data_IF_420844815193
#
_entry.id   IF_420844815193
#
_cell.length_a   1.000
_cell.length_b   1.000
_cell.length_c   1.000
_cell.angle_alpha   90.00
_cell.angle_beta   90.00
_cell.angle_gamma   90.00
#
_symmetry.space_group_name_H-M   'P 1'
#
loop_
_entity.id
_entity.type
_entity.pdbx_description
1 polymer ?
#
# COMPACT_ATOMS: atom_id res chain seq x y z
N UNK A 1 31.43 43.48 36.15
CA UNK A 1 30.12 43.85 37.09
C UNK A 1 29.52 43.87 35.06
N UNK A 2 28.89 42.53 34.34
CA UNK A 2 27.52 42.71 34.39
C UNK A 2 26.70 43.19 33.08
N UNK A 3 26.40 43.04 32.20
CA UNK A 3 25.18 41.74 32.05
C UNK A 3 24.89 40.95 30.43
N UNK A 4 25.41 39.33 30.39
CA UNK A 4 24.03 38.71 30.30
C UNK A 4 22.80 39.43 29.62
N UNK A 5 22.65 39.00 28.42
CA UNK A 5 21.45 38.69 27.95
C UNK A 5 21.69 37.99 26.43
N UNK A 6 21.46 36.37 26.86
CA UNK A 6 20.83 35.82 25.24
C UNK A 6 19.61 36.35 25.55
N UNK A 7 19.21 35.91 23.93
CA UNK A 7 17.93 35.46 23.70
C UNK A 7 17.64 35.66 22.37
N UNK A 8 16.63 34.69 21.65
CA UNK A 8 15.96 34.67 20.16
C UNK A 8 16.87 34.46 19.20
N UNK A 9 16.78 33.44 18.17
CA UNK A 9 15.89 32.46 18.65
C UNK A 9 15.80 32.21 16.95
N UNK A 10 16.12 30.84 16.68
CA UNK A 10 15.64 30.32 15.22
C UNK A 10 15.75 28.75 15.25
N UNK A 11 14.34 28.57 15.63
CA UNK A 11 14.23 27.20 15.49
C UNK A 11 13.67 26.91 13.72
N UNK A 12 14.87 25.86 13.28
CA UNK A 12 14.69 25.47 12.02
C UNK A 12 13.58 24.41 12.00
N UNK A 13 12.31 24.95 12.08
CA UNK A 13 11.02 23.32 12.44
C UNK A 13 11.65 22.68 10.66
N UNK A 14 12.13 21.63 10.64
CA UNK A 14 12.30 20.61 9.38
C UNK A 14 11.00 20.27 9.22
N UNK A 15 10.26 20.84 8.95
CA UNK A 15 8.57 20.03 8.03
C UNK A 15 9.27 19.03 7.29
N UNK A 16 8.98 17.93 7.71
CA UNK A 16 9.36 16.51 7.49
C UNK A 16 7.95 16.53 6.35
N UNK A 17 7.90 16.75 5.15
CA UNK A 17 7.23 16.24 4.16
C UNK A 17 7.19 14.92 3.32
N UNK A 18 6.09 14.20 4.71
CA UNK A 18 5.91 13.03 4.43
C UNK A 18 4.87 12.65 3.23
N UNK A 19 6.10 12.26 2.31
CA UNK A 19 5.11 11.75 1.10
C UNK A 19 4.26 11.57 0.68
N UNK A 20 3.37 12.20 -0.23
CA UNK A 20 1.56 11.76 -0.88
C UNK A 20 2.15 11.38 -2.28
N UNK A 21 3.23 10.58 -2.31
CA UNK A 21 3.46 9.64 -3.69
C UNK A 21 2.95 8.46 -4.04
N UNK A 22 1.76 7.76 -3.05
CA UNK A 22 1.27 6.68 -3.29
C UNK A 22 0.14 6.82 -4.06
N UNK A 23 -0.84 7.88 -4.03
CA UNK A 23 -2.04 7.88 -4.98
C UNK A 23 -2.16 8.23 -6.54
N UNK A 24 -0.70 8.64 -6.82
CA UNK A 24 -0.35 8.91 -8.13
C UNK A 24 0.06 7.44 -8.83
N UNK A 25 1.11 6.82 -8.03
CA UNK A 25 1.22 5.30 -8.48
C UNK A 25 0.34 4.17 -8.46
N UNK A 26 -0.52 4.34 -7.67
CA UNK A 26 -1.46 3.70 -7.95
C UNK A 26 -2.27 4.15 -9.16
N UNK A 27 -3.00 4.86 -9.14
CA UNK A 27 -3.55 5.26 -10.66
C UNK A 27 -3.01 4.87 -11.87
N UNK A 28 -1.60 5.04 -11.92
CA UNK A 28 -0.39 4.69 -13.27
C UNK A 28 -0.74 3.21 -13.18
N UNK A 29 -0.48 2.45 -12.25
CA UNK A 29 -0.47 1.04 -11.63
C UNK A 29 -1.31 0.52 -12.23
N UNK A 30 -2.68 1.10 -12.06
CA UNK A 30 -3.62 0.19 -12.46
C UNK A 30 -4.15 0.31 -14.08
N UNK A 31 -3.92 1.38 -14.38
CA UNK A 31 -4.44 1.64 -16.01
C UNK A 31 -2.96 0.61 -16.77
N UNK A 32 -2.17 0.97 -16.61
CA UNK A 32 -1.15 -0.03 -16.85
C UNK A 32 -1.39 -1.45 -16.85
N UNK A 33 -1.93 -1.77 -16.10
CA UNK A 33 -2.32 -3.88 -16.04
C UNK A 33 -3.60 -3.52 -16.76
N UNK A 34 -4.93 -2.91 -16.52
CA UNK A 34 -5.89 -2.67 -17.32
C UNK A 34 -5.47 -3.00 -19.13
N UNK A 35 -4.56 -1.66 -19.41
CA UNK A 35 -4.34 -2.05 -20.69
C UNK A 35 -3.46 -3.36 -21.19
N UNK A 36 -2.58 -3.95 -20.24
CA UNK A 36 -1.55 -4.92 -20.37
C UNK A 36 -2.59 -6.16 -20.26
N UNK A 37 -3.34 -6.34 -19.53
CA UNK A 37 -4.38 -7.66 -18.91
C UNK A 37 -5.57 -7.58 -19.55
N UNK A 38 -5.99 -6.52 -20.19
CA UNK A 38 -7.44 -6.21 -21.11
C UNK A 38 -8.92 -6.01 -19.71
N UNK A 39 -9.39 -5.40 -20.35
CA UNK A 39 -10.34 -4.98 -19.34
C UNK A 39 -11.61 -5.87 -18.62
N UNK A 40 -11.34 -7.05 -18.75
CA UNK A 40 -11.43 -8.45 -17.88
C UNK A 40 -10.14 -8.32 -16.78
N UNK A 41 -9.58 -7.61 -16.57
CA UNK A 41 -8.83 -7.54 -15.16
C UNK A 41 -9.34 -6.76 -14.47
N UNK A 42 -9.69 -6.86 -13.64
CA UNK A 42 -10.68 -6.16 -12.23
C UNK A 42 -9.72 -6.02 -11.68
N UNK A 43 -9.04 -4.94 -11.72
CA UNK A 43 -7.96 -4.38 -10.45
C UNK A 43 -8.80 -3.61 -9.68
N UNK A 44 -8.78 -4.30 -8.33
CA UNK A 44 -9.70 -3.57 -6.99
C UNK A 44 -8.72 -2.88 -6.27
N UNK A 45 -7.50 -3.03 -5.60
CA UNK A 45 -6.74 -2.24 -4.90
C UNK A 45 -5.38 -2.60 -5.50
N UNK A 46 -4.32 -1.83 -5.33
CA UNK A 46 -3.31 -1.47 -5.24
C UNK A 46 -2.37 -0.48 -4.04
N UNK A 47 -1.43 -1.87 -3.36
CA UNK A 47 -1.06 -1.37 -2.13
C UNK A 47 0.20 -1.55 -2.02
N UNK A 48 1.62 -0.45 -1.80
CA UNK A 48 2.42 -0.93 -1.13
C UNK A 48 2.91 -2.00 -0.86
N UNK A 49 3.87 -3.02 -1.07
CA UNK A 49 4.08 -4.55 -0.30
C UNK A 49 5.29 -4.64 0.63
N UNK A 50 5.57 -5.39 1.67
CA UNK A 50 6.78 -4.94 2.35
C UNK A 50 8.02 -5.23 1.53
N UNK A 51 8.39 -5.41 0.46
CA UNK A 51 9.39 -4.99 -0.40
C UNK A 51 9.50 -3.71 -1.36
N UNK A 52 10.22 -3.17 -0.52
CA UNK A 52 10.34 -1.56 -1.54
C UNK A 52 10.54 -2.14 -3.33
N UNK A 53 9.51 -0.72 -3.49
CA UNK A 53 9.32 -1.07 -5.29
C UNK A 53 8.78 -1.89 -6.03
N UNK A 54 7.88 -2.52 -4.54
CA UNK A 54 6.56 -3.59 -5.20
C UNK A 54 5.42 -3.04 -4.60
N UNK A 55 4.80 -3.41 -5.38
CA UNK A 55 2.82 -3.18 -5.19
C UNK A 55 2.44 -4.48 -4.94
N UNK A 56 1.60 -4.90 -4.11
CA UNK A 56 0.40 -5.65 -4.34
C UNK A 56 -0.67 -5.34 -4.71
N UNK A 57 -1.33 -5.90 -5.95
CA UNK A 57 -2.26 -5.60 -6.74
C UNK A 57 -3.76 -6.74 -6.62
N UNK A 58 -4.27 -6.23 -6.24
CA UNK A 58 -5.65 -7.76 -5.94
C UNK A 58 -6.37 -7.21 -7.15
N UNK A 59 -6.56 -8.53 -8.28
CA UNK A 59 -7.06 -9.05 -9.26
C UNK A 59 -8.02 -9.73 -9.50
N UNK A 60 -9.33 -9.28 -9.21
CA UNK A 60 -10.20 -9.81 -8.78
C UNK A 60 -10.56 -10.33 -7.21
N UNK A 61 -9.97 -11.98 -7.29
CA UNK A 61 -9.52 -11.90 -5.42
C UNK A 61 -8.37 -12.62 -5.10
N UNK A 62 -7.74 -12.73 -6.22
CA UNK A 62 -5.94 -13.37 -6.15
C UNK A 62 -5.46 -11.67 -6.21
N UNK A 63 -4.26 -11.89 -5.40
CA UNK A 63 -3.09 -10.80 -5.20
C UNK A 63 -2.00 -11.38 -5.53
N UNK A 64 -1.32 -10.39 -6.53
CA UNK A 64 -0.74 -10.16 -7.57
C UNK A 64 0.82 -9.41 -7.01
N UNK A 65 2.31 -9.17 -7.31
CA UNK A 65 3.04 -8.24 -7.42
C UNK A 65 3.86 -7.82 -8.94
N UNK A 66 3.86 -6.48 -8.46
CA UNK A 66 3.91 -5.52 -9.56
C UNK A 66 5.00 -4.65 -9.27
N UNK A 67 6.37 -4.19 -10.30
CA UNK A 67 6.80 -3.01 -9.62
C UNK A 67 6.23 -1.23 -10.14
N UNK A 68 6.45 -0.49 -9.79
CA UNK A 68 6.19 1.04 -10.02
C UNK A 68 5.50 0.97 -11.48
N UNK A 69 5.83 0.34 -12.26
CA UNK A 69 5.74 0.69 -13.84
C UNK A 69 4.72 -0.63 -14.53
N UNK A 70 4.37 -0.89 -13.62
CA UNK A 70 3.78 -2.72 -14.01
C UNK A 70 4.05 -3.14 -15.09
N UNK A 71 5.45 -3.41 -14.93
CA UNK A 71 6.46 -4.11 -15.93
C UNK A 71 6.58 -5.47 -15.73
N UNK A 72 6.37 -5.47 -14.62
CA UNK A 72 6.21 -7.15 -14.22
C UNK A 72 5.38 -7.55 -13.77
N UNK A 73 4.81 -8.91 -13.96
CA UNK A 73 3.62 -9.41 -13.26
C UNK A 73 4.49 -10.75 -12.21
N UNK A 74 3.94 -10.91 -10.74
CA UNK A 74 4.79 -11.79 -9.96
C UNK A 74 3.26 -12.50 -9.34
N UNK A 75 3.04 -13.38 -9.51
CA UNK A 75 2.43 -14.64 -9.35
C UNK A 75 3.07 -15.70 -8.50
N UNK A 76 2.29 -15.62 -6.56
CA UNK A 76 3.04 -16.57 -5.78
C UNK A 76 2.32 -15.66 -4.67
N UNK A 77 3.78 -16.49 -3.52
CA UNK A 77 3.16 -15.38 -2.32
C UNK A 77 4.63 -14.90 -1.66
N UNK A 78 4.42 -13.99 -0.77
CA UNK A 78 5.90 -13.32 -0.30
C UNK A 78 5.62 -14.07 1.58
N UNK A 79 6.65 -14.75 1.47
CA UNK A 79 6.80 -15.11 2.68
C UNK A 79 7.93 -14.59 3.33
N UNK A 80 7.98 -13.50 4.43
CA UNK A 80 8.92 -13.42 5.31
C UNK A 80 9.48 -14.05 6.36
N UNK A 81 10.93 -14.27 5.71
CA UNK A 81 11.64 -15.45 6.21
C UNK A 81 12.04 -15.37 7.32
N UNK A 82 12.83 -13.94 7.84
CA UNK A 82 13.01 -13.68 9.24
C UNK A 82 11.98 -14.49 10.09
N UNK A 83 10.15 -14.72 9.70
CA UNK A 83 9.12 -15.25 10.92
C UNK A 83 8.71 -16.72 10.33
N UNK A 84 8.67 -16.80 9.34
CA UNK A 84 8.33 -17.53 8.27
C UNK A 84 6.77 -16.86 7.93
N UNK A 85 5.94 -15.79 8.32
CA UNK A 85 4.68 -15.53 7.72
C UNK A 85 4.69 -15.32 6.60
N UNK A 86 3.59 -15.69 6.09
CA UNK A 86 3.23 -15.72 4.52
C UNK A 86 2.22 -14.61 4.76
N UNK A 87 2.68 -13.34 4.19
CA UNK A 87 2.05 -11.94 4.36
C UNK A 87 1.00 -12.24 3.13
N UNK A 88 1.07 -12.81 1.73
CA UNK A 88 -0.24 -12.87 1.38
C UNK A 88 -1.27 -13.57 1.59
N UNK A 89 -1.07 -14.60 2.46
CA UNK A 89 -1.93 -15.28 3.15
C UNK A 89 -2.82 -14.64 4.06
N UNK A 90 -1.80 -13.50 4.67
CA UNK A 90 -2.42 -12.80 6.05
C UNK A 90 -3.49 -11.53 5.11
N UNK A 91 -3.04 -10.60 3.93
CA UNK A 91 -3.52 -10.02 3.08
C UNK A 91 -5.28 -10.61 2.40
N UNK A 92 -4.96 -12.04 2.37
CA UNK A 92 -6.00 -12.98 1.52
C UNK A 92 -6.58 -12.62 2.60
N UNK A 93 -6.97 -13.27 3.93
CA UNK A 93 -7.54 -12.95 5.37
C UNK A 93 -8.00 -11.62 5.42
N UNK A 94 -7.22 -10.81 5.70
CA UNK A 94 -7.97 -9.38 5.90
C UNK A 94 -9.42 -9.00 4.84
N UNK A 95 -8.74 -9.53 3.44
CA UNK A 95 -9.65 -9.11 2.01
C UNK A 95 -10.92 -9.86 2.17
N UNK A 96 -10.77 -11.07 3.08
CA UNK A 96 -11.72 -12.07 3.04
C UNK A 96 -12.62 -11.91 4.41
N UNK A 97 -12.06 -11.26 5.24
CA UNK A 97 -12.67 -10.87 6.51
C UNK A 97 -13.90 -10.02 6.29
N UNK A 98 -15.26 -10.66 6.67
CA UNK A 98 -16.53 -10.13 6.56
C UNK A 98 -16.50 -8.91 7.62
N UNK A 99 -16.80 -7.57 6.95
CA UNK A 99 -16.65 -6.58 8.11
C UNK A 99 -18.43 -6.55 8.25
N UNK A 100 -18.61 -6.98 9.98
CA UNK A 100 -19.49 -7.62 10.30
C UNK A 100 -20.40 -6.34 11.05
N UNK A 101 -19.76 -4.73 10.54
CA UNK A 101 -20.37 -3.40 10.67
C UNK A 101 -21.07 -3.19 9.09
N UNK A 102 -20.78 -3.96 8.07
CA UNK A 102 -21.66 -3.58 7.00
C UNK A 102 -22.47 -4.85 6.99
N UNK A 103 -22.58 -5.50 7.56
CA UNK A 103 -24.40 -6.53 7.41
C UNK A 103 -25.21 -5.71 7.49
N UNK A 104 -26.35 -5.83 6.97
CA UNK A 104 -27.37 -5.60 7.77
C UNK A 104 -27.84 -6.22 8.59
N UNK A 105 -28.29 -5.37 9.64
CA UNK A 105 -28.87 -5.88 10.90
C UNK A 105 -30.41 -5.93 10.22
N UNK A 106 -30.83 -6.73 9.68
CA UNK A 106 -32.28 -7.24 9.23
C UNK A 106 -32.60 -8.70 10.24
N UNK A 107 -33.00 -8.64 11.32
CA UNK A 107 -34.09 -9.83 11.64
C UNK A 107 -33.07 -10.00 13.00
N UNK A 108 -33.18 -9.72 13.96
CA UNK A 108 -33.43 -10.38 15.47
C UNK A 108 -34.60 -10.18 15.89
#
# INVERSE_FOLDING_TARGET
>A
MGKFIYQFGLAIVLLSFFGSADATSEKQIRAELQKRLGTSANVRNVTPSAIPGLFEVQVNNEIFYTDSKAKYLIQGEMIELATGTNLTAKRQEDINRIKWSELPQANA
#
